data_IF_552532485666
#
_entry.id   IF_552532485666
#
_cell.length_a   1.000
_cell.length_b   1.000
_cell.length_c   1.000
_cell.angle_alpha   90.00
_cell.angle_beta   90.00
_cell.angle_gamma   90.00
#
_symmetry.space_group_name_H-M   'P 1'
#
loop_
_entity.id
_entity.type
_entity.pdbx_description
1 polymer ?
#
# COMPACT_ATOMS: atom_id res chain seq x y z
N UNK A 1 -13.71 18.86 -6.65
CA UNK A 1 -13.35 18.19 -5.43
C UNK A 1 -12.87 16.79 -5.45
N UNK A 2 -11.75 16.45 -4.43
CA UNK A 2 -12.14 15.04 -4.42
C UNK A 2 -12.00 14.11 -3.33
N UNK A 3 -13.02 13.80 -3.43
CA UNK A 3 -13.76 12.76 -2.08
C UNK A 3 -12.75 11.34 -1.67
N UNK A 4 -12.44 11.17 -0.79
CA UNK A 4 -11.88 9.83 -0.60
C UNK A 4 -12.73 9.03 0.58
N UNK A 5 -12.86 7.63 0.04
CA UNK A 5 -13.85 7.09 0.92
C UNK A 5 -13.01 5.75 1.91
N UNK A 6 -13.06 5.44 2.58
CA UNK A 6 -12.49 4.53 3.51
C UNK A 6 -12.84 3.52 4.88
N UNK A 7 -13.01 2.61 4.65
CA UNK A 7 -12.88 2.30 6.46
C UNK A 7 -12.65 3.16 7.52
N UNK A 8 -12.81 3.45 8.91
CA UNK A 8 -12.59 3.79 9.88
C UNK A 8 -11.13 3.43 10.57
N UNK A 9 -10.16 3.11 9.76
CA UNK A 9 -8.81 2.71 10.25
C UNK A 9 -7.74 3.10 9.00
N UNK A 10 -6.49 3.48 9.74
CA UNK A 10 -5.34 3.94 9.12
C UNK A 10 -5.13 2.35 7.84
N UNK A 11 -4.50 2.90 7.03
CA UNK A 11 -4.10 1.33 6.29
C UNK A 11 -3.72 2.03 5.05
N UNK A 12 -2.48 1.33 4.37
CA UNK A 12 -1.51 1.86 3.56
C UNK A 12 -2.36 2.28 2.07
N UNK A 13 -3.11 1.71 1.91
CA UNK A 13 -4.01 1.49 0.16
C UNK A 13 -4.96 2.92 0.66
N UNK A 14 -5.11 3.49 1.52
CA UNK A 14 -5.48 4.92 1.38
C UNK A 14 -4.65 5.59 1.83
N UNK A 15 -3.96 5.57 2.79
CA UNK A 15 -2.82 6.54 3.26
C UNK A 15 -1.89 6.85 1.91
N UNK A 16 -1.78 6.01 0.83
CA UNK A 16 -0.77 6.44 0.03
C UNK A 16 -1.47 7.50 -0.82
N UNK A 17 -2.79 7.74 -0.71
CA UNK A 17 -3.68 8.97 -1.70
C UNK A 17 -3.86 9.75 -0.76
N UNK A 18 -3.89 9.66 0.54
CA UNK A 18 -4.19 10.97 1.54
C UNK A 18 -2.32 11.47 1.49
N UNK A 19 -1.26 11.15 1.80
CA UNK A 19 -0.19 11.08 1.95
C UNK A 19 0.28 12.01 0.45
N UNK A 20 -0.45 11.34 -0.60
CA UNK A 20 0.00 12.08 -2.26
C UNK A 20 -0.59 13.60 -1.91
N UNK A 21 -1.47 13.67 -1.77
CA UNK A 21 -2.87 14.69 -1.64
C UNK A 21 -2.13 15.87 -0.93
N UNK A 22 -2.37 15.36 0.47
CA UNK A 22 -1.62 16.19 1.63
C UNK A 22 0.03 17.23 1.50
N UNK A 23 0.80 16.19 0.37
CA UNK A 23 2.43 16.24 0.35
C UNK A 23 1.98 17.55 -0.66
N UNK A 24 1.20 17.31 -1.80
CA UNK A 24 1.01 18.81 -2.66
C UNK A 24 -0.06 19.71 -2.45
N UNK A 25 -0.09 19.65 -0.91
CA UNK A 25 -1.45 20.64 -1.00
C UNK A 25 -2.53 20.83 -1.76
N UNK A 26 -3.17 19.46 -2.43
CA UNK A 26 -4.25 19.55 -2.49
C UNK A 26 -4.94 18.75 -2.16
N UNK A 27 -6.43 20.21 -1.72
CA UNK A 27 -7.52 19.83 -0.73
C UNK A 27 -8.33 18.44 -1.56
N UNK A 28 -8.91 17.60 -0.40
CA UNK A 28 -9.80 16.70 -0.33
C UNK A 28 -10.37 16.64 1.00
N UNK A 29 -11.76 15.81 0.49
CA UNK A 29 -13.28 15.56 1.96
C UNK A 29 -12.42 13.90 1.97
N UNK A 30 -12.09 13.48 3.34
CA UNK A 30 -12.06 11.99 3.77
C UNK A 30 -13.54 11.84 4.61
N UNK A 31 -13.90 10.50 3.65
CA UNK A 31 -15.11 10.49 4.39
C UNK A 31 -14.31 8.78 4.83
N UNK A 32 -14.72 8.52 6.34
CA UNK A 32 -14.74 7.43 7.00
C UNK A 32 -16.29 6.12 7.11
N UNK A 33 -16.18 5.30 6.58
CA UNK A 33 -16.89 3.80 6.58
C UNK A 33 -17.04 3.12 7.81
N UNK A 34 -17.71 3.28 9.02
CA UNK A 34 -17.43 2.06 9.95
C UNK A 34 -17.54 0.46 9.57
N UNK A 35 -17.12 -0.26 9.93
CA UNK A 35 -17.06 -1.38 9.83
C UNK A 35 -18.96 -2.10 10.28
N UNK A 36 -18.98 -2.22 10.82
CA UNK A 36 -20.42 -2.35 10.78
C UNK A 36 -21.41 -2.00 10.26
N UNK A 37 -21.39 -1.40 9.47
CA UNK A 37 -22.43 -0.56 8.14
C UNK A 37 -21.66 -0.99 7.19
N UNK A 38 -20.43 -2.07 7.08
CA UNK A 38 -20.11 -1.79 5.45
C UNK A 38 -20.49 -3.36 4.69
N UNK A 39 -21.02 -4.32 5.42
CA UNK A 39 -22.16 -5.34 4.90
C UNK A 39 -23.42 -4.74 4.28
N UNK A 40 -24.40 -3.49 4.21
CA UNK A 40 -25.28 -2.80 3.85
C UNK A 40 -24.59 -1.76 2.65
N UNK A 41 -23.69 -1.43 3.29
CA UNK A 41 -23.05 0.11 2.19
C UNK A 41 -22.24 -1.02 1.03
N UNK A 42 -21.76 -1.77 1.05
CA UNK A 42 -20.90 -2.55 -0.34
C UNK A 42 -21.43 -2.42 -1.33
N UNK A 43 -22.49 -2.74 -1.43
CA UNK A 43 -23.26 -2.65 -3.00
C UNK A 43 -23.55 -1.33 -3.71
N UNK A 44 -23.51 -0.29 -3.05
CA UNK A 44 -23.19 1.29 -3.39
C UNK A 44 -21.41 1.16 -4.03
N UNK A 45 -20.56 0.64 -3.87
CA UNK A 45 -19.11 1.18 -4.48
C UNK A 45 -18.94 0.29 -5.51
N UNK A 46 -18.04 0.61 -6.29
CA UNK A 46 -18.08 -0.33 -7.30
C UNK A 46 -16.76 -1.08 -7.18
N UNK A 47 -16.86 -2.39 -7.77
CA UNK A 47 -16.49 -3.33 -6.95
C UNK A 47 -16.71 -4.45 -5.54
N UNK A 48 -17.74 -3.39 -4.88
CA UNK A 48 -17.96 -3.73 -3.70
C UNK A 48 -16.75 -3.88 -2.89
N UNK A 49 -15.86 -2.98 -2.60
CA UNK A 49 -14.51 -2.89 -2.27
C UNK A 49 -13.92 -0.95 -2.01
N UNK A 50 -13.18 -0.83 -0.73
CA UNK A 50 -12.22 0.10 -0.22
C UNK A 50 -11.11 0.45 -1.00
N UNK A 51 -10.67 1.40 -0.91
CA UNK A 51 -10.75 2.71 -1.10
C UNK A 51 -11.60 3.09 -2.65
N UNK A 52 -12.50 3.91 -2.18
CA UNK A 52 -12.93 4.27 -3.43
C UNK A 52 -12.84 6.35 -3.83
N UNK A 53 -12.64 6.69 -4.84
CA UNK A 53 -12.78 8.26 -4.71
C UNK A 53 -13.75 8.99 -5.94
N UNK A 54 -13.88 9.56 -5.05
CA UNK A 54 -15.44 10.59 -6.06
C UNK A 54 -14.48 11.75 -6.42
N UNK A 55 -14.90 12.06 -7.73
CA UNK A 55 -14.40 13.21 -8.79
C UNK A 55 -15.22 13.63 -9.86
N UNK A 56 -15.86 14.73 -9.66
CA UNK A 56 -16.46 15.46 -10.77
C UNK A 56 -18.11 14.64 -10.32
N UNK A 57 -18.47 14.05 -9.50
CA UNK A 57 -19.54 12.91 -8.67
C UNK A 57 -19.71 11.47 -9.49
N UNK A 58 -17.99 11.29 -9.72
CA UNK A 58 -18.55 9.93 -10.33
C UNK A 58 -17.55 8.59 -9.36
N UNK A 59 -17.53 7.81 -9.27
CA UNK A 59 -17.17 6.52 -8.09
C UNK A 59 -16.10 6.07 -9.09
N UNK A 60 -14.68 5.97 -8.79
CA UNK A 60 -13.60 4.99 -9.29
C UNK A 60 -12.92 4.68 -7.73
N UNK A 61 -12.28 3.24 -8.28
CA UNK A 61 -11.52 2.58 -7.30
C UNK A 61 -10.46 2.20 -8.18
N UNK A 62 -9.74 0.79 -6.78
CA UNK A 62 -8.71 0.51 -7.37
C UNK A 62 -7.49 0.98 -7.00
N UNK A 63 -6.71 0.56 -5.89
CA UNK A 63 -5.66 1.77 -4.97
C UNK A 63 -4.72 2.15 -6.10
N UNK A 64 -4.43 1.28 -7.09
CA UNK A 64 -3.28 1.38 -7.76
C UNK A 64 -3.44 2.78 -9.15
N UNK A 65 -5.00 2.31 -9.56
CA UNK A 65 -5.41 3.53 -10.32
C UNK A 65 -5.43 4.81 -10.23
N UNK A 66 -6.05 4.71 -8.48
CA UNK A 66 -6.13 5.89 -7.84
C UNK A 66 -4.86 6.90 -7.28
N UNK A 67 -3.96 5.44 -6.95
CA UNK A 67 -2.67 5.99 -6.12
C UNK A 67 -1.99 7.21 -7.82
N UNK A 68 -2.23 6.39 -9.02
CA UNK A 68 -1.41 7.23 -10.31
C UNK A 68 -2.56 8.62 -10.62
N UNK A 69 -3.65 8.13 -10.21
CA UNK A 69 -4.44 9.80 -10.39
C UNK A 69 -4.21 10.66 -9.52
N UNK A 70 -3.69 10.35 -8.39
CA UNK A 70 -3.58 11.52 -6.94
C UNK A 70 -1.73 12.12 -7.57
N UNK A 71 -0.98 11.26 -7.82
CA UNK A 71 -0.09 11.31 -8.26
C UNK A 71 0.77 12.07 -9.51
N UNK A 72 -0.12 11.73 -10.58
CA UNK A 72 0.02 12.80 -11.70
C UNK A 72 -0.52 14.31 -11.03
N UNK A 73 -2.00 14.53 -10.55
CA UNK A 73 -1.97 15.87 -9.77
C UNK A 73 -1.35 16.32 -9.18
N UNK A 74 -0.95 15.29 -8.19
CA UNK A 74 1.01 15.98 -7.49
C UNK A 74 2.00 16.30 -7.86
N UNK A 75 1.96 15.77 -9.32
CA UNK A 75 3.43 15.93 -9.54
C UNK A 75 4.58 14.76 -9.34
N UNK A 76 3.93 13.74 -8.55
CA UNK A 76 4.36 12.99 -8.31
C UNK A 76 4.63 11.52 -8.97
N UNK A 77 4.14 11.48 -10.33
CA UNK A 77 4.09 10.41 -11.37
C UNK A 77 4.77 11.24 -12.58
N UNK A 78 5.72 10.47 -13.13
CA UNK A 78 6.55 10.75 -14.14
C UNK A 78 6.01 10.70 -15.85
N UNK A 79 6.58 11.24 -16.68
CA UNK A 79 5.96 11.37 -17.93
C UNK A 79 7.17 10.35 -18.54
N UNK A 80 7.77 10.09 -18.21
CA UNK A 80 9.00 8.89 -18.72
C UNK A 80 8.66 7.21 -18.51
N UNK A 81 8.13 6.93 -19.66
CA UNK A 81 7.88 5.80 -20.31
C UNK A 81 8.37 4.35 -18.74
N UNK A 82 9.99 4.58 -18.99
CA UNK A 82 10.74 3.40 -18.08
C UNK A 82 10.58 3.54 -16.60
N UNK A 83 10.41 5.42 -16.29
CA UNK A 83 10.41 6.09 -15.48
C UNK A 83 8.69 5.27 -14.49
N UNK A 84 7.87 5.20 -15.52
CA UNK A 84 6.70 4.85 -15.22
C UNK A 84 6.15 3.24 -14.83
N UNK A 85 7.30 2.21 -15.34
CA UNK A 85 7.20 1.22 -15.40
C UNK A 85 7.80 0.92 -13.88
N UNK A 86 9.01 1.43 -13.51
CA UNK A 86 9.16 1.37 -12.11
C UNK A 86 8.83 1.90 -10.95
N UNK A 87 7.53 2.76 -11.13
CA UNK A 87 6.42 3.00 -9.81
C UNK A 87 5.66 2.28 -10.04
N UNK A 88 4.99 1.89 -10.99
CA UNK A 88 3.49 1.01 -11.03
C UNK A 88 4.27 -0.80 -10.63
N UNK A 89 5.40 -1.20 -10.64
CA UNK A 89 6.15 -2.02 -10.46
C UNK A 89 6.36 -2.10 -8.91
N UNK A 90 6.19 -0.43 -8.23
CA UNK A 90 6.21 -0.48 -6.56
C UNK A 90 4.93 -0.72 -6.18
N UNK A 91 4.21 0.15 -7.00
CA UNK A 91 2.73 0.03 -6.86
C UNK A 91 2.07 -1.22 -6.83
N UNK A 92 2.37 -2.45 -7.66
CA UNK A 92 2.21 -3.90 -7.91
C UNK A 92 2.64 -4.22 -6.69
N UNK A 93 3.58 -4.45 -6.77
CA UNK A 93 4.38 -4.86 -5.58
C UNK A 93 3.55 -4.82 -3.95
N UNK A 94 3.40 -3.37 -3.59
CA UNK A 94 2.35 -2.95 -2.41
C UNK A 94 0.95 -3.93 -2.63
N UNK A 95 0.52 -3.86 -3.24
CA UNK A 95 -0.78 -5.01 -3.74
C UNK A 95 -0.49 -6.54 -3.32
N UNK A 96 0.29 -6.89 -4.22
CA UNK A 96 0.82 -8.23 -4.13
C UNK A 96 1.26 -8.95 -3.16
N UNK A 97 1.80 -8.35 -2.29
CA UNK A 97 2.46 -8.46 -0.83
C UNK A 97 1.38 -8.39 0.20
N UNK A 98 0.50 -7.40 -0.12
CA UNK A 98 -0.61 -7.06 0.92
C UNK A 98 -2.00 -8.59 0.72
N UNK A 99 -1.82 -9.11 -0.81
CA UNK A 99 -2.39 -10.01 -0.87
C UNK A 99 -2.43 -11.06 -0.53
N UNK A 100 -0.78 -11.45 -0.47
CA UNK A 100 -0.05 -12.63 -0.09
C UNK A 100 -0.80 -12.90 1.93
N UNK A 101 -0.09 -11.51 2.33
CA UNK A 101 -0.57 -11.40 3.85
C UNK A 101 -1.84 -11.88 4.03
N UNK A 102 -2.78 -11.45 3.27
CA UNK A 102 -4.17 -11.81 3.68
C UNK A 102 -5.08 -12.84 4.10
N UNK A 103 -5.19 -13.57 3.73
CA UNK A 103 -5.58 -14.46 4.19
C UNK A 103 -4.86 -15.07 5.89
N UNK A 104 -3.80 -14.80 6.34
CA UNK A 104 -3.93 -15.03 7.71
C UNK A 104 -4.60 -13.58 8.58
N UNK A 105 -4.95 -12.64 7.86
CA UNK A 105 -5.18 -11.61 8.28
C UNK A 105 -7.03 -11.98 8.49
N UNK A 106 -7.58 -12.30 7.62
CA UNK A 106 -9.26 -12.36 7.24
C UNK A 106 -9.26 -13.62 8.01
N UNK A 107 -8.26 -14.94 8.17
CA UNK A 107 -8.73 -16.42 9.37
C UNK A 107 -9.03 -15.06 10.86
N UNK A 108 -7.99 -14.29 11.54
CA UNK A 108 -8.10 -13.92 12.45
C UNK A 108 -9.29 -12.38 12.91
N UNK A 109 -9.57 -11.90 11.44
CA UNK A 109 -10.80 -10.75 11.76
C UNK A 109 -12.29 -11.12 11.46
N UNK A 110 -12.24 -12.19 10.27
CA UNK A 110 -13.75 -12.52 9.66
C UNK A 110 -13.77 -13.86 10.08
N UNK A 111 -13.10 -15.00 10.55
CA UNK A 111 -13.63 -16.72 10.71
C UNK A 111 -13.17 -16.94 12.19
N UNK A 112 -12.90 -15.26 12.93
CA UNK A 112 -12.22 -15.44 14.68
C UNK A 112 -11.42 -17.03 14.66
N UNK A 113 -10.45 -17.22 13.82
CA UNK A 113 -9.95 -18.38 13.92
C UNK A 113 -8.35 -18.34 14.21
N UNK A 114 -8.19 -18.21 15.36
CA UNK A 114 -6.60 -17.28 15.74
C UNK A 114 -5.76 -18.91 15.47
N UNK A 115 -5.89 -19.89 15.46
CA UNK A 115 -5.05 -21.16 14.79
C UNK A 115 -4.87 -21.12 13.58
N UNK A 116 -5.84 -20.94 12.89
CA UNK A 116 -5.72 -20.87 11.52
C UNK A 116 -4.72 -19.48 10.38
N UNK A 117 -4.91 -18.55 11.81
CA UNK A 117 -4.21 -16.95 11.59
C UNK A 117 -2.71 -17.04 11.43
N UNK A 118 -2.28 -18.23 12.82
CA UNK A 118 -1.25 -18.24 13.11
C UNK A 118 -0.20 -19.16 12.30
N UNK A 119 -1.30 -20.12 11.74
CA UNK A 119 -0.10 -20.85 10.58
C UNK A 119 -0.04 -20.45 9.16
N UNK A 120 -1.06 -19.75 9.12
CA UNK A 120 -1.22 -18.65 7.46
C UNK A 120 -0.55 -17.89 7.41
N UNK A 121 0.39 -17.09 8.88
CA UNK A 121 1.10 -15.92 9.03
C UNK A 121 2.49 -16.63 9.21
N UNK A 122 2.97 -18.25 9.83
CA UNK A 122 4.23 -18.55 9.62
C UNK A 122 4.54 -19.20 7.87
N UNK A 123 3.26 -19.55 7.32
CA UNK A 123 3.80 -20.00 5.93
C UNK A 123 3.83 -18.88 5.10
N UNK A 124 3.23 -17.80 5.77
CA UNK A 124 3.45 -16.22 4.55
C UNK A 124 5.38 -16.09 5.18
N UNK A 125 5.19 -15.66 6.41
CA UNK A 125 6.67 -15.76 6.75
C UNK A 125 7.67 -16.32 6.20
N UNK A 126 7.59 -17.71 5.60
CA UNK A 126 8.92 -18.62 5.89
C UNK A 126 9.31 -18.63 4.20
N UNK A 127 7.78 -18.21 3.07
CA UNK A 127 7.79 -18.50 1.71
C UNK A 127 7.39 -17.19 1.10
N UNK A 128 7.30 -16.48 1.84
CA UNK A 128 6.77 -14.72 1.22
C UNK A 128 7.79 -13.54 1.35
N UNK A 129 7.27 -13.32 3.01
CA UNK A 129 8.19 -11.85 3.54
C UNK A 129 9.50 -11.69 3.21
N UNK A 130 10.43 -12.67 3.58
CA UNK A 130 11.89 -12.09 3.10
C UNK A 130 12.07 -12.24 1.37
N UNK A 131 11.45 -13.07 0.84
CA UNK A 131 11.12 -12.70 -0.89
C UNK A 131 10.93 -12.24 -1.71
N UNK A 132 9.50 -11.67 -0.85
CA UNK A 132 9.09 -10.38 -1.42
C UNK A 132 9.65 -9.21 -1.13
N UNK A 133 10.01 -8.95 -0.35
CA UNK A 133 11.43 -7.61 0.28
C UNK A 133 12.54 -7.72 -0.54
N UNK A 134 13.28 -8.73 -0.39
CA UNK A 134 14.16 -9.15 -1.30
C UNK A 134 13.82 -8.42 -2.64
N UNK A 135 12.89 -8.23 -3.97
CA UNK A 135 12.38 -8.53 -4.78
C UNK A 135 12.36 -6.78 -4.81
N UNK A 136 11.98 -6.19 -3.88
CA UNK A 136 11.55 -4.78 -3.96
C UNK A 136 12.99 -3.84 -3.37
N UNK A 137 14.05 -4.53 -3.08
CA UNK A 137 15.78 -4.50 -2.36
C UNK A 137 16.01 -4.17 -4.02
N UNK A 138 15.99 -5.53 -4.51
CA UNK A 138 16.56 -5.44 -5.90
C UNK A 138 15.88 -4.12 -6.76
N UNK A 139 15.04 -4.56 -6.91
CA UNK A 139 14.10 -3.32 -7.83
C UNK A 139 15.24 -1.76 -7.01
N UNK A 140 15.04 -1.45 -6.47
CA UNK A 140 15.70 -0.21 -5.79
C UNK A 140 17.12 -0.28 -6.01
N UNK A 141 17.66 -1.48 -6.06
CA UNK A 141 19.31 -1.43 -5.76
C UNK A 141 19.27 -1.03 -7.75
N UNK A 142 18.57 -1.68 -8.55
CA UNK A 142 19.13 -1.18 -9.87
C UNK A 142 18.25 -0.20 -10.67
N UNK A 143 17.43 0.08 -10.06
CA UNK A 143 16.63 1.52 -10.76
C UNK A 143 17.11 2.65 -10.17
N UNK A 144 17.86 3.02 -9.28
CA UNK A 144 18.22 4.12 -8.76
C UNK A 144 19.44 4.08 -8.26
N UNK A 145 20.68 4.90 -9.08
CA UNK A 145 22.25 5.84 -8.74
C UNK A 145 22.43 5.74 -7.51
N UNK A 146 21.37 6.38 -6.62
CA UNK A 146 22.03 7.05 -5.58
C UNK A 146 21.31 5.84 -4.11
N UNK A 147 19.83 4.97 -5.13
CA UNK A 147 19.36 4.43 -4.11
C UNK A 147 18.54 5.10 -3.01
N UNK A 148 18.01 6.43 -3.21
CA UNK A 148 17.12 7.72 -2.21
C UNK A 148 15.93 7.12 -2.51
N UNK A 149 15.54 7.08 -3.67
CA UNK A 149 14.31 6.88 -4.33
C UNK A 149 14.27 5.69 -5.26
N UNK A 150 12.96 5.44 -5.74
CA UNK A 150 13.37 4.29 -7.40
C UNK A 150 13.23 4.75 -8.19
N UNK A 151 13.02 5.96 -8.72
CA UNK A 151 13.78 7.27 -9.76
C UNK A 151 14.44 7.97 -9.65
N UNK A 152 14.73 9.06 -10.58
CA UNK A 152 15.76 9.81 -9.86
C UNK A 152 15.35 10.82 -8.43
N UNK A 153 14.02 10.91 -8.62
CA UNK A 153 13.23 11.52 -7.84
C UNK A 153 12.28 10.83 -7.25
N UNK A 154 11.67 12.06 -6.19
CA UNK A 154 10.84 11.50 -4.94
C UNK A 154 9.24 11.26 -5.85
N UNK A 155 8.70 10.21 -5.70
CA UNK A 155 7.78 9.58 -6.43
C UNK A 155 6.48 9.14 -5.83
N UNK A 156 5.53 8.58 -5.87
CA UNK A 156 4.27 8.12 -5.66
C UNK A 156 4.52 6.74 -4.91
N UNK A 157 5.53 6.11 -5.66
CA UNK A 157 6.51 4.88 -5.54
C UNK A 157 7.11 4.52 -4.13
N UNK A 158 7.71 5.58 -3.85
CA UNK A 158 8.68 5.71 -2.58
C UNK A 158 7.44 6.11 -1.25
N UNK A 159 6.18 6.89 -1.64
CA UNK A 159 5.07 6.72 -0.84
C UNK A 159 4.44 5.29 -0.47
N UNK A 160 4.25 4.53 -1.28
CA UNK A 160 3.94 3.19 -1.32
C UNK A 160 4.31 2.57 -0.58
N UNK A 161 6.01 2.55 -1.10
CA UNK A 161 6.92 1.15 -0.38
C UNK A 161 7.48 1.93 1.03
N UNK A 162 7.36 3.12 1.29
CA UNK A 162 7.64 3.56 2.59
C UNK A 162 6.37 2.96 3.73
N UNK A 163 5.16 2.98 3.30
CA UNK A 163 3.79 3.52 3.84
C UNK A 163 3.61 1.97 4.00
N UNK A 164 4.60 0.70 3.58
CA UNK A 164 4.13 -1.08 3.16
C UNK A 164 5.31 -0.71 4.44
N UNK A 165 6.46 -0.65 4.30
CA UNK A 165 7.90 -1.09 4.87
C UNK A 165 6.94 -0.89 6.10
N UNK A 166 6.73 0.46 6.70
CA UNK A 166 5.99 0.97 8.13
C UNK A 166 5.11 -0.18 8.35
N UNK A 167 3.88 -0.48 7.88
CA UNK A 167 3.18 -1.49 8.66
C UNK A 167 3.50 -2.89 8.95
N UNK A 168 4.42 -3.19 8.10
CA UNK A 168 5.20 -4.75 8.58
C UNK A 168 5.89 -4.48 10.05
N UNK A 169 6.40 -3.52 9.75
CA UNK A 169 7.44 -2.80 10.83
C UNK A 169 6.56 -2.11 12.30
N UNK A 170 5.69 -1.97 11.58
CA UNK A 170 4.77 -1.40 12.97
C UNK A 170 4.60 -2.44 14.44
N UNK A 171 4.81 -3.16 14.37
CA UNK A 171 4.41 -4.10 15.14
C UNK A 171 2.69 -5.12 15.82
N UNK A 172 1.96 -4.42 14.62
CA UNK A 172 0.90 -4.69 14.83
C UNK A 172 0.58 -6.30 13.90
N UNK A 173 1.30 -6.64 13.05
CA UNK A 173 1.51 -7.92 12.31
C UNK A 173 1.67 -9.40 13.51
N UNK A 174 1.07 -10.04 13.67
CA UNK A 174 1.54 -10.60 14.75
C UNK A 174 2.57 -11.72 14.17
N UNK A 175 3.27 -12.38 15.00
CA UNK A 175 4.53 -13.38 14.39
C UNK A 175 5.27 -12.57 13.65
N UNK A 176 5.29 -11.14 13.05
CA UNK A 176 6.48 -10.29 12.12
C UNK A 176 7.39 -9.68 13.35
N UNK A 177 8.75 -9.79 13.29
CA UNK A 177 9.94 -8.89 13.78
C UNK A 177 9.60 -8.02 13.08
N UNK A 178 10.07 -6.67 13.78
CA UNK A 178 10.86 -5.89 12.40
C UNK A 178 12.16 -5.94 11.87
N UNK A 179 12.95 -6.91 13.05
CA UNK A 179 14.29 -7.48 12.42
C UNK A 179 14.27 -7.51 10.99
N UNK A 180 13.28 -8.52 10.68
CA UNK A 180 13.55 -8.72 9.00
C UNK A 180 13.60 -7.81 8.62
N UNK A 181 13.80 -7.05 8.39
CA UNK A 181 13.98 -5.88 7.21
C UNK A 181 16.26 -5.83 7.46
N UNK A 182 16.57 -6.16 8.51
CA UNK A 182 18.12 -6.53 8.59
C UNK A 182 18.12 -7.68 7.13
N UNK A 183 17.57 -8.54 6.88
CA UNK A 183 18.07 -9.17 5.82
C UNK A 183 18.13 -8.44 4.29
N UNK A 184 17.49 -6.93 4.41
CA UNK A 184 17.17 -6.06 3.22
C UNK A 184 18.22 -4.86 3.64
N UNK A 185 19.38 -4.81 3.73
CA UNK A 185 20.72 -3.32 4.60
C UNK A 185 19.73 -2.43 3.28
N UNK A 186 19.79 -2.36 2.26
CA UNK A 186 19.51 -1.38 1.23
C UNK A 186 18.18 -0.67 1.58
N UNK A 187 17.08 -1.50 1.76
CA UNK A 187 15.88 -1.44 2.02
C UNK A 187 15.60 -0.51 3.53
N UNK A 188 16.05 -1.29 4.50
CA UNK A 188 16.26 -0.58 5.98
C UNK A 188 16.86 0.98 6.05
N UNK A 189 18.33 0.87 4.98
CA UNK A 189 18.65 1.93 5.02
C UNK A 189 17.81 3.21 4.06
N UNK A 190 16.92 2.60 3.45
CA UNK A 190 15.71 3.57 2.68
C UNK A 190 15.00 4.15 3.02
N UNK A 191 14.33 3.14 4.41
CA UNK A 191 13.23 3.23 5.31
C UNK A 191 13.68 4.11 6.08
N UNK A 192 14.44 4.43 7.05
CA UNK A 192 15.32 4.95 7.87
C UNK A 192 15.74 6.47 7.69
#
# INVERSE_FOLDING_TARGET
>A
MIKLIYFDFNFWRIDILRLCLSYSKIPYEYVRINRQQWPKKKKEFPFGQLPVMIVNDKQYSQTHSLAKFCATRASLYDTNELKILIIDQVLDWANEITTHIAPSIRAAMREKNLAKSKKLRQEFIENDLHLWFSYLENLLKNSSLNKKFFTDKFSIADIAAWRVIFWFCSGKLDLIDPSFLNQTPILKNYYN
#
